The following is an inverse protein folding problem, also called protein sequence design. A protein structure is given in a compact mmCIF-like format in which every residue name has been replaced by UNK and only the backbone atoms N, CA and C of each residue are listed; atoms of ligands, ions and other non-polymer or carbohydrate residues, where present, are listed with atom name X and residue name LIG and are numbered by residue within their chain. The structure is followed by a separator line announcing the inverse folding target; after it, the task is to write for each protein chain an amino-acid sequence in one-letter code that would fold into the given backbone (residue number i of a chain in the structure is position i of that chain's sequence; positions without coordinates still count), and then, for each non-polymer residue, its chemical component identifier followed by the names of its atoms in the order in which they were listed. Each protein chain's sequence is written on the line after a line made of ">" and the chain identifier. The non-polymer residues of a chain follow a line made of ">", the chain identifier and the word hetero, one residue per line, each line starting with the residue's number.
data_IF_058356915570
#
_entry.id   IF_058356915570
#
_cell.length_a   1.000
_cell.length_b   1.000
_cell.length_c   1.000
_cell.angle_alpha   90.00
_cell.angle_beta   90.00
_cell.angle_gamma   90.00
#
_symmetry.space_group_name_H-M   'P 1'
#
loop_
_entity.id
_entity.type
_entity.pdbx_description
1 polymer ?
#
# COMPACT_ATOMS: atom_id res chain seq x y z
N UNK A 1 -1.18 -17.32 11.50
CA UNK A 1 -0.49 -17.56 10.57
C UNK A 1 -1.58 -17.33 9.44
N UNK A 2 -0.94 -16.92 8.34
CA UNK A 2 -1.46 -16.68 6.85
C UNK A 2 -1.62 -17.79 5.85
N UNK A 3 -0.55 -18.25 6.12
CA UNK A 3 0.00 -19.66 5.64
C UNK A 3 -0.91 -20.72 5.14
N UNK A 4 -1.61 -21.80 6.46
CA UNK A 4 -2.59 -22.78 6.41
C UNK A 4 -2.89 -22.30 7.53
N UNK A 5 -4.13 -23.62 7.95
CA UNK A 5 -5.00 -23.72 9.08
C UNK A 5 -4.23 -24.58 9.45
N UNK A 6 -3.45 -25.25 9.24
CA UNK A 6 -3.14 -26.53 10.02
C UNK A 6 -1.41 -25.31 10.37
N UNK A 7 -0.61 -25.20 9.97
CA UNK A 7 0.33 -23.66 10.42
C UNK A 7 -0.06 -23.12 11.73
N UNK A 8 -1.26 -22.41 11.09
CA UNK A 8 -2.13 -21.54 12.67
C UNK A 8 -2.49 -22.12 13.87
N UNK A 9 -3.07 -23.79 13.85
CA UNK A 9 -3.04 -24.51 14.37
C UNK A 9 -1.87 -24.90 15.52
N UNK A 10 -0.71 -25.65 14.87
CA UNK A 10 0.45 -25.64 15.54
C UNK A 10 0.71 -24.77 15.88
N UNK A 11 1.08 -23.31 15.57
CA UNK A 11 2.00 -22.17 16.52
C UNK A 11 0.57 -22.28 17.70
N UNK A 12 -0.42 -21.84 17.52
CA UNK A 12 -1.82 -21.91 18.65
C UNK A 12 -1.25 -22.32 19.72
N UNK A 13 -0.87 -24.13 19.58
CA UNK A 13 -1.06 -25.21 20.45
C UNK A 13 0.19 -25.42 21.16
N UNK A 14 1.66 -24.84 20.31
CA UNK A 14 3.02 -25.08 20.70
C UNK A 14 2.92 -24.20 22.26
N UNK A 15 2.96 -25.80 22.74
CA UNK A 15 3.47 -25.06 24.79
C UNK A 15 5.11 -24.37 24.78
N UNK A 16 5.92 -24.86 23.74
CA UNK A 16 7.60 -24.99 23.24
C UNK A 16 7.45 -23.56 22.97
N UNK A 17 6.84 -22.92 22.12
CA UNK A 17 6.64 -21.42 21.93
C UNK A 17 6.30 -20.45 22.96
N UNK A 18 5.27 -21.07 23.25
CA UNK A 18 4.42 -20.14 24.56
C UNK A 18 5.40 -20.19 25.73
N UNK A 19 6.13 -21.31 25.81
CA UNK A 19 7.14 -21.31 26.94
C UNK A 19 8.23 -20.23 26.80
N UNK A 20 8.81 -20.01 25.19
CA UNK A 20 10.15 -19.44 25.06
C UNK A 20 9.80 -17.87 25.11
N UNK A 21 8.49 -17.67 24.49
CA UNK A 21 8.19 -16.38 24.92
C UNK A 21 7.54 -15.61 26.09
N UNK A 22 7.01 -16.69 26.81
CA UNK A 22 7.09 -15.97 28.59
C UNK A 22 8.14 -16.03 28.91
N UNK A 23 9.49 -16.37 28.69
CA UNK A 23 10.94 -16.55 29.52
C UNK A 23 11.50 -15.50 28.51
N UNK A 24 11.17 -14.83 27.62
CA UNK A 24 11.99 -13.82 27.33
C UNK A 24 11.83 -12.28 28.03
N UNK A 25 12.66 -11.65 28.88
CA UNK A 25 12.98 -10.81 29.46
C UNK A 25 11.68 -9.50 28.92
N UNK A 26 10.63 -9.14 29.60
CA UNK A 26 10.38 -7.62 29.42
C UNK A 26 11.29 -7.35 29.32
N UNK A 27 12.38 -6.44 28.66
CA UNK A 27 13.50 -5.58 28.73
C UNK A 27 13.36 -4.39 29.45
N UNK A 28 11.99 -4.18 30.07
CA UNK A 28 11.69 -3.16 31.04
C UNK A 28 11.05 -3.83 32.05
N UNK A 29 11.63 -3.19 33.28
CA UNK A 29 10.65 -3.16 34.26
C UNK A 29 10.77 -4.85 35.35
N UNK A 30 11.64 -4.62 36.47
CA UNK A 30 10.87 -5.87 37.30
C UNK A 30 9.91 -6.16 37.62
N UNK A 31 9.43 -7.25 37.48
CA UNK A 31 9.00 -7.69 38.16
C UNK A 31 8.47 -8.96 37.90
N UNK A 32 8.46 -9.59 39.11
CA UNK A 32 8.33 -11.17 38.90
C UNK A 32 6.69 -12.02 38.57
N UNK A 33 6.91 -12.17 37.69
CA UNK A 33 5.41 -12.25 37.26
C UNK A 33 5.38 -13.78 37.10
N UNK A 34 4.87 -14.52 37.78
CA UNK A 34 4.49 -15.62 37.42
C UNK A 34 4.33 -16.05 36.26
N UNK A 35 4.86 -16.94 35.49
CA UNK A 35 4.30 -17.69 34.09
C UNK A 35 2.91 -17.88 34.10
N UNK A 36 2.05 -16.82 33.73
CA UNK A 36 0.50 -17.09 33.02
C UNK A 36 0.31 -18.16 32.01
N UNK A 37 0.14 -19.22 32.14
CA UNK A 37 0.00 -20.29 31.00
C UNK A 37 -1.49 -20.21 30.96
N UNK A 38 -2.59 -19.16 31.11
CA UNK A 38 -3.72 -19.46 30.96
C UNK A 38 -3.93 -18.04 29.99
N UNK A 39 -2.73 -17.27 29.16
CA UNK A 39 -2.98 -16.19 28.49
C UNK A 39 -2.86 -16.93 26.85
N UNK A 40 -3.81 -17.08 25.96
CA UNK A 40 -3.87 -17.71 24.46
C UNK A 40 -2.37 -16.91 24.16
N UNK A 41 -1.61 -17.66 23.02
CA UNK A 41 -0.22 -17.23 22.65
C UNK A 41 -0.69 -15.91 21.70
N UNK A 42 -1.78 -16.07 20.73
CA UNK A 42 -2.02 -14.72 19.78
C UNK A 42 -1.72 -13.68 20.68
N UNK A 43 -2.38 -13.40 21.77
CA UNK A 43 -2.84 -12.28 22.64
C UNK A 43 -1.30 -12.09 23.16
N UNK A 44 -0.35 -13.05 23.41
CA UNK A 44 0.64 -12.76 23.74
C UNK A 44 1.86 -11.75 22.49
N UNK A 45 1.90 -12.97 21.47
CA UNK A 45 2.61 -12.68 20.51
C UNK A 45 2.11 -11.14 20.10
N UNK A 46 0.66 -10.21 20.15
CA UNK A 46 0.39 -9.49 19.49
C UNK A 46 0.76 -8.36 20.62
N UNK A 47 0.95 -8.66 22.03
CA UNK A 47 0.87 -7.69 22.71
C UNK A 47 3.07 -7.33 23.06
N UNK A 48 3.45 -8.36 22.92
CA UNK A 48 4.91 -8.08 22.50
C UNK A 48 5.20 -7.49 21.49
N UNK A 49 4.80 -7.61 20.15
CA UNK A 49 4.44 -6.83 18.58
C UNK A 49 4.70 -5.52 19.03
N UNK A 50 3.02 -5.12 19.75
CA UNK A 50 2.96 -3.72 19.91
C UNK A 50 3.85 -2.75 20.74
N UNK A 51 4.31 -4.04 22.36
CA UNK A 51 5.24 -2.89 23.02
C UNK A 51 6.44 -2.93 22.35
N UNK A 52 6.87 -3.86 21.24
CA UNK A 52 8.18 -3.82 20.53
C UNK A 52 8.25 -2.33 19.48
N UNK A 53 6.94 -2.15 19.01
CA UNK A 53 6.81 -1.20 17.71
C UNK A 53 6.39 0.57 18.13
N UNK A 54 5.78 0.10 19.67
CA UNK A 54 5.78 1.62 20.49
C UNK A 54 7.58 1.36 21.22
N UNK A 55 7.87 0.98 21.22
CA UNK A 55 9.48 0.77 21.86
C UNK A 55 10.23 1.73 20.62
N UNK A 56 10.13 0.78 19.54
CA UNK A 56 10.51 1.34 18.37
C UNK A 56 10.37 2.59 17.63
N UNK A 57 9.06 2.87 17.81
CA UNK A 57 8.65 4.38 17.70
C UNK A 57 9.00 5.96 18.80
N UNK A 58 9.21 5.27 19.94
CA UNK A 58 9.20 6.24 20.89
C UNK A 58 10.65 6.52 21.20
N UNK A 59 11.45 5.36 21.29
CA UNK A 59 12.97 5.49 22.14
C UNK A 59 14.21 4.96 20.80
N UNK A 60 13.57 4.32 19.57
CA UNK A 60 14.15 3.99 18.20
C UNK A 60 14.88 4.90 17.75
N UNK A 61 16.34 4.51 17.19
CA UNK A 61 17.50 5.53 16.63
C UNK A 61 16.59 6.21 15.01
N UNK A 62 15.98 7.10 14.58
CA UNK A 62 16.02 7.61 13.49
C UNK A 62 16.70 7.89 12.50
N UNK A 63 17.03 6.53 11.23
CA UNK A 63 18.02 7.41 10.51
C UNK A 63 17.31 8.24 9.12
N UNK A 64 17.60 9.01 8.65
CA UNK A 64 17.39 9.38 7.52
C UNK A 64 18.11 10.03 6.15
N UNK A 65 17.68 9.07 5.28
CA UNK A 65 18.38 8.82 3.75
C UNK A 65 17.52 10.01 2.97
N UNK A 66 18.56 10.90 2.50
CA UNK A 66 17.71 11.61 1.57
C UNK A 66 18.09 11.51 0.00
N UNK A 67 17.11 11.04 -0.82
CA UNK A 67 17.23 11.03 -2.08
C UNK A 67 16.71 11.88 -3.06
N UNK A 68 17.31 11.97 -4.37
CA UNK A 68 17.29 13.22 -4.96
C UNK A 68 16.90 12.65 -6.29
N UNK A 69 16.17 12.89 -7.13
CA UNK A 69 15.85 12.69 -7.97
C UNK A 69 15.24 13.10 -9.03
N UNK A 70 13.61 13.91 -8.57
CA UNK A 70 12.63 14.51 -9.23
C UNK A 70 13.28 15.72 -9.19
N UNK A 71 13.05 16.64 -10.71
CA UNK A 71 13.05 18.03 -10.55
C UNK A 71 12.61 18.76 -10.13
N UNK A 72 11.17 18.35 -9.62
CA UNK A 72 9.90 19.27 -9.26
C UNK A 72 9.80 18.76 -7.42
N UNK A 73 8.84 19.39 -7.02
CA UNK A 73 8.65 18.87 -5.72
C UNK A 73 7.49 17.64 -5.77
N UNK A 74 7.41 16.09 -4.83
CA UNK A 74 7.14 15.48 -5.51
C UNK A 74 5.54 15.84 -4.36
N UNK A 75 4.29 15.15 -5.45
CA UNK A 75 2.80 15.33 -4.91
C UNK A 75 2.53 14.26 -4.24
N UNK A 76 2.89 13.15 -4.30
CA UNK A 76 2.38 12.16 -3.88
C UNK A 76 3.59 10.77 -4.19
N UNK A 77 3.23 10.20 -2.87
CA UNK A 77 4.24 8.81 -2.68
C UNK A 77 2.91 7.72 -2.21
N UNK A 78 3.42 6.47 -2.69
CA UNK A 78 3.47 5.12 -1.95
C UNK A 78 4.23 4.08 -1.31
N UNK A 79 3.96 3.31 -0.93
CA UNK A 79 5.08 2.62 -0.28
C UNK A 79 4.34 1.06 -0.24
N UNK A 80 4.87 -0.26 -1.13
CA UNK A 80 4.38 -1.54 -0.97
C UNK A 80 5.38 -2.47 -0.78
N UNK A 81 5.84 -3.25 0.24
CA UNK A 81 6.79 -4.09 0.23
C UNK A 81 8.06 -3.83 -0.10
N UNK A 82 8.62 -2.80 0.65
CA UNK A 82 10.00 -2.53 0.68
C UNK A 82 10.19 -1.52 -0.86
N UNK A 83 9.20 -1.28 -1.47
CA UNK A 83 9.63 -0.61 -2.83
C UNK A 83 8.28 0.47 -2.72
N UNK A 84 9.04 2.06 -3.33
CA UNK A 84 8.68 3.44 -2.78
C UNK A 84 8.08 3.74 -4.38
N UNK A 85 6.56 4.21 -4.81
CA UNK A 85 6.68 5.18 -5.71
C UNK A 85 6.38 6.43 -5.61
N UNK A 86 6.91 6.94 -5.95
CA UNK A 86 7.15 8.59 -6.37
C UNK A 86 6.12 9.20 -7.29
N UNK A 87 5.56 10.74 -7.31
CA UNK A 87 5.11 10.88 -8.65
C UNK A 87 5.27 12.22 -7.99
N UNK A 88 5.81 13.31 -9.37
CA UNK A 88 5.43 14.91 -9.18
C UNK A 88 5.40 15.21 -10.40
N UNK A 89 5.21 16.54 -9.88
CA UNK A 89 4.74 17.71 -11.34
C UNK A 89 5.74 17.27 -12.48
N UNK A 90 7.27 17.05 -12.57
CA UNK A 90 8.24 16.83 -13.36
C UNK A 90 7.88 15.32 -14.81
N UNK A 91 6.39 15.37 -14.61
CA UNK A 91 5.63 14.32 -15.53
C UNK A 91 6.29 12.53 -15.60
N UNK A 92 7.24 12.28 -14.45
CA UNK A 92 7.74 11.10 -14.09
C UNK A 92 7.31 10.85 -12.71
N UNK A 93 6.88 9.35 -13.07
CA UNK A 93 7.00 8.44 -12.18
C UNK A 93 8.41 7.64 -11.68
N UNK A 94 8.99 7.61 -10.20
CA UNK A 94 9.85 6.62 -10.05
C UNK A 94 9.95 5.46 -8.84
N UNK A 95 10.08 4.66 -9.26
CA UNK A 95 9.89 3.64 -8.19
C UNK A 95 11.26 3.45 -7.59
N UNK A 96 12.01 3.74 -6.46
CA UNK A 96 12.14 3.45 -5.84
C UNK A 96 12.74 1.56 -4.57
N UNK A 97 14.05 1.01 -4.15
CA UNK A 97 14.27 0.59 -3.60
C UNK A 97 14.23 1.17 -2.05
N UNK A 98 13.71 0.85 -0.98
CA UNK A 98 14.03 1.12 0.49
C UNK A 98 14.78 0.63 1.21
N UNK A 99 15.52 -0.36 0.28
CA UNK A 99 16.87 -1.63 1.41
C UNK A 99 18.27 -1.01 0.56
N UNK A 100 18.01 -0.56 -1.05
CA UNK A 100 19.15 -0.40 -1.41
C UNK A 100 18.91 1.27 -1.85
N UNK A 101 18.19 1.92 -1.48
CA UNK A 101 17.71 3.54 -1.76
C UNK A 101 18.60 4.29 -2.73
N UNK A 102 17.89 2.86 -4.47
CA UNK A 102 18.22 3.33 -5.04
C UNK A 102 16.58 3.72 -6.05
N UNK A 103 16.86 4.65 -6.97
CA UNK A 103 15.80 4.40 -8.46
C UNK A 103 16.14 3.17 -9.26
N UNK A 104 14.63 2.37 -8.75
CA UNK A 104 15.06 1.44 -9.84
C UNK A 104 14.29 1.31 -11.54
N UNK A 105 13.26 2.18 -11.58
CA UNK A 105 12.92 2.46 -12.72
C UNK A 105 12.13 3.64 -12.86
N UNK A 106 11.99 4.26 -13.90
CA UNK A 106 11.23 5.47 -14.11
C UNK A 106 9.55 5.42 -14.92
N UNK A 107 9.20 6.24 -14.70
CA UNK A 107 7.89 5.93 -16.01
C UNK A 107 7.11 7.41 -16.26
N UNK A 108 7.55 7.73 -17.41
CA UNK A 108 7.24 9.06 -18.57
C UNK A 108 5.43 9.00 -18.72
N UNK A 109 5.04 9.82 -18.11
CA UNK A 109 3.42 10.08 -17.79
C UNK A 109 3.08 11.00 -19.96
N UNK A 110 4.12 11.20 -20.61
CA UNK A 110 4.13 11.41 -21.72
C UNK A 110 3.58 13.24 -21.52
N UNK A 111 2.80 13.42 -22.89
CA UNK A 111 1.86 15.03 -22.68
C UNK A 111 0.93 15.41 -22.36
N UNK A 112 0.87 16.76 -21.82
CA UNK A 112 0.16 17.52 -20.95
C UNK A 112 -0.66 17.09 -19.77
N UNK A 113 -1.40 16.02 -19.85
CA UNK A 113 -1.97 16.19 -18.72
C UNK A 113 -1.80 15.71 -17.10
N UNK A 114 -2.50 16.08 -16.63
CA UNK A 114 -1.21 16.00 -15.22
C UNK A 114 -1.77 14.29 -14.17
N UNK A 115 -0.98 13.47 -13.82
CA UNK A 115 -1.11 12.41 -12.53
C UNK A 115 -2.28 13.10 -11.70
N UNK A 116 -3.02 12.06 -11.77
CA UNK A 116 -4.07 12.45 -10.17
C UNK A 116 -3.63 11.73 -9.18
N UNK A 117 -3.42 10.47 -9.31
CA UNK A 117 -3.43 9.73 -8.35
C UNK A 117 -2.40 8.29 -9.14
N UNK A 118 -2.16 7.50 -8.40
CA UNK A 118 -1.43 6.06 -8.89
C UNK A 118 -1.57 4.78 -7.57
N UNK A 119 -1.09 3.86 -7.91
CA UNK A 119 -0.83 2.70 -7.26
C UNK A 119 -0.22 1.66 -8.20
N UNK A 120 0.21 0.21 -7.24
CA UNK A 120 1.20 -0.27 -7.65
C UNK A 120 1.42 -1.49 -7.75
N UNK A 121 1.65 -2.82 -8.55
CA UNK A 121 1.97 -4.14 -7.50
C UNK A 121 3.58 -4.31 -7.76
N UNK A 122 4.00 -5.35 -7.60
CA UNK A 122 5.04 -6.08 -8.01
C UNK A 122 5.63 -6.06 -10.02
N UNK A 123 3.71 -6.31 -10.00
CA UNK A 123 4.35 -6.33 -11.74
C UNK A 123 4.11 -5.24 -12.70
N UNK A 124 3.18 -4.15 -12.12
CA UNK A 124 2.82 -2.98 -12.92
C UNK A 124 2.28 -1.41 -12.11
N UNK A 125 2.57 -0.29 -12.70
CA UNK A 125 1.98 0.68 -12.26
C UNK A 125 0.18 0.95 -12.45
N UNK A 126 -0.59 1.17 -12.19
CA UNK A 126 -1.48 1.52 -12.76
C UNK A 126 -1.77 3.10 -12.40
N UNK A 127 -1.96 4.11 -12.81
CA UNK A 127 -2.01 5.58 -13.00
C UNK A 127 -3.28 6.53 -13.30
N UNK A 128 -3.97 7.10 -12.69
CA UNK A 128 -5.33 7.97 -12.98
C UNK A 128 -4.37 9.11 -13.62
N UNK A 129 -4.70 9.29 -15.17
CA UNK A 129 -4.16 10.48 -15.55
C UNK A 129 -4.94 11.32 -16.57
N UNK A 130 -5.77 12.39 -15.57
CA UNK A 130 -6.92 13.50 -16.78
C UNK A 130 -7.95 12.35 -16.28
N UNK A 131 -8.25 12.01 -17.65
CA UNK A 131 -9.87 11.47 -17.85
C UNK A 131 -9.36 10.09 -18.36
N UNK A 132 -8.27 9.55 -18.05
CA UNK A 132 -7.99 7.92 -18.39
C UNK A 132 -7.28 7.09 -16.85
N UNK A 133 -6.88 5.74 -17.26
CA UNK A 133 -6.42 4.70 -16.57
C UNK A 133 -5.18 4.73 -17.17
N UNK A 134 -4.16 4.66 -16.97
CA UNK A 134 -2.63 4.32 -17.69
C UNK A 134 -1.70 3.35 -16.82
N UNK A 135 -1.10 2.02 -17.72
CA UNK A 135 -0.84 1.34 -16.84
C UNK A 135 0.52 0.85 -17.61
N UNK A 136 1.76 0.75 -16.62
CA UNK A 136 2.90 0.40 -16.99
C UNK A 136 3.69 -1.05 -16.29
N UNK A 137 3.92 -1.94 -17.08
CA UNK A 137 4.57 -3.09 -16.88
C UNK A 137 5.82 -2.84 -16.58
N UNK A 138 6.29 -3.56 -15.48
CA UNK A 138 7.78 -3.12 -15.23
C UNK A 138 8.65 -3.44 -16.13
N UNK A 139 8.23 -4.90 -16.99
CA UNK A 139 9.65 -5.12 -18.31
C UNK A 139 8.93 -4.94 -18.98
N UNK A 140 7.73 -4.36 -19.32
CA UNK A 140 6.94 -3.81 -20.73
C UNK A 140 6.16 -2.65 -20.97
N UNK A 141 5.61 -2.65 -21.99
CA UNK A 141 4.81 -1.61 -22.70
C UNK A 141 3.74 -0.69 -21.94
N UNK A 142 3.68 0.61 -21.80
CA UNK A 142 2.66 1.70 -21.62
C UNK A 142 1.55 1.26 -22.20
N UNK A 143 0.28 0.98 -21.83
CA UNK A 143 -0.73 0.85 -22.38
C UNK A 143 -2.05 1.73 -21.44
N UNK A 144 -2.83 2.03 -22.45
CA UNK A 144 -4.38 2.86 -21.81
C UNK A 144 -5.54 2.36 -21.78
N UNK A 145 -6.19 2.19 -20.54
CA UNK A 145 -7.39 1.81 -20.15
C UNK A 145 -8.75 2.68 -19.93
N UNK A 146 -9.60 1.75 -20.89
CA UNK A 146 -10.13 1.10 -22.20
C UNK A 146 -9.69 2.30 -23.11
N UNK A 147 -8.85 1.44 -24.67
CA UNK A 147 -8.74 2.54 -25.52
C UNK A 147 -9.76 3.23 -26.02
N UNK A 148 -11.26 3.49 -26.00
CA UNK A 148 -12.66 4.00 -26.16
C UNK A 148 -12.63 5.10 -25.37
N UNK A 149 -12.76 6.44 -25.75
CA UNK A 149 -12.93 7.31 -25.18
C UNK A 149 -13.98 7.30 -24.07
N UNK A 150 -13.61 8.06 -23.06
CA UNK A 150 -14.66 8.25 -21.88
C UNK A 150 -14.86 7.54 -20.98
N UNK A 151 -14.09 6.44 -20.52
CA UNK A 151 -13.51 6.57 -19.14
C UNK A 151 -14.37 6.65 -17.94
N UNK A 152 -14.04 8.54 -17.72
CA UNK A 152 -15.17 8.83 -17.02
C UNK A 152 -14.98 10.61 -17.54
N UNK A 153 -15.87 11.35 -16.57
CA UNK A 153 -15.65 12.94 -17.13
C UNK A 153 -14.18 13.55 -16.18
N UNK A 154 -13.72 12.80 -15.24
CA UNK A 154 -12.90 13.24 -14.47
C UNK A 154 -12.86 12.84 -13.35
N UNK A 155 -11.74 12.10 -12.90
CA UNK A 155 -11.26 11.44 -11.67
C UNK A 155 -10.33 12.27 -10.57
N UNK A 156 -10.76 11.78 -9.76
CA UNK A 156 -10.56 12.70 -8.34
C UNK A 156 -9.43 11.75 -7.75
N UNK A 157 -9.72 10.44 -7.17
CA UNK A 157 -8.19 9.64 -6.55
C UNK A 157 -8.71 8.04 -7.42
N UNK A 158 -7.84 7.55 -7.05
CA UNK A 158 -8.19 5.85 -7.50
C UNK A 158 -7.21 5.42 -6.35
N UNK A 159 -7.65 4.23 -6.35
CA UNK A 159 -6.72 2.75 -5.66
C UNK A 159 -6.78 1.81 -6.34
N UNK A 160 -6.04 1.02 -6.56
CA UNK A 160 -5.64 -0.23 -7.15
C UNK A 160 -5.56 -1.24 -6.57
N UNK A 161 -6.26 -2.93 -7.01
CA UNK A 161 -5.31 -3.90 -6.16
C UNK A 161 -6.18 -5.13 -6.99
N UNK A 162 -5.20 -5.69 -7.28
CA UNK A 162 -5.19 -6.71 -8.84
C UNK A 162 -6.48 -7.70 -8.25
N UNK A 163 -7.57 -7.79 -9.65
CA UNK A 163 -7.30 -7.19 -10.87
C UNK A 163 -8.09 -5.91 -10.96
N UNK A 164 -8.26 -5.45 -9.78
CA UNK A 164 -9.41 -3.87 -9.78
C UNK A 164 -8.85 -2.68 -9.74
N UNK A 165 -9.22 -2.12 -10.48
CA UNK A 165 -8.55 -0.14 -9.90
C UNK A 165 -10.13 0.50 -9.91
N UNK A 166 -10.54 0.85 -8.68
CA UNK A 166 -11.17 1.84 -8.34
C UNK A 166 -11.33 3.53 -8.39
N UNK A 167 -12.06 4.39 -9.07
CA UNK A 167 -11.66 5.39 -9.20
C UNK A 167 -12.81 6.16 -8.68
N UNK A 168 -12.90 7.37 -7.60
CA UNK A 168 -13.76 8.13 -7.66
C UNK A 168 -14.13 9.51 -8.31
N UNK A 169 -15.25 9.37 -8.64
CA UNK A 169 -15.35 10.85 -9.97
C UNK A 169 -15.94 11.94 -9.88
N UNK A 170 -15.61 12.80 -10.23
CA UNK A 170 -16.58 14.53 -10.23
C UNK A 170 -17.39 14.66 -10.20
N UNK A 171 -18.18 13.65 -10.99
CA UNK A 171 -19.88 13.18 -11.37
C UNK A 171 -20.41 12.69 -9.78
N UNK A 172 -20.10 12.57 -8.95
CA UNK A 172 -20.20 11.83 -7.30
C UNK A 172 -20.28 10.54 -7.77
N UNK A 173 -19.33 9.46 -8.49
CA UNK A 173 -19.63 8.25 -8.73
C UNK A 173 -18.33 7.66 -8.71
N UNK A 174 -18.35 6.58 -8.22
CA UNK A 174 -17.09 5.31 -7.90
C UNK A 174 -17.77 4.34 -9.51
N UNK A 175 -16.38 4.60 -9.76
CA UNK A 175 -16.27 3.17 -11.24
C UNK A 175 -15.21 2.27 -10.80
N UNK A 176 -15.62 1.02 -10.42
CA UNK A 176 -14.84 -0.22 -10.48
C UNK A 176 -14.02 -0.63 -12.15
N UNK A 177 -13.12 -0.56 -12.27
CA UNK A 177 -12.14 -0.80 -13.35
C UNK A 177 -11.81 -2.12 -13.67
N UNK A 178 -12.03 -3.26 -14.05
CA UNK A 178 -11.33 -4.45 -14.12
C UNK A 178 -9.85 -4.61 -15.08
N UNK A 179 -8.75 -4.86 -14.75
CA UNK A 179 -7.83 -4.42 -15.57
C UNK A 179 -7.27 -5.36 -16.28
N UNK A 180 -7.86 -6.67 -16.18
CA UNK A 180 -7.90 -7.93 -17.27
C UNK A 180 -9.15 -7.55 -18.71
N UNK A 181 -10.11 -7.84 -17.82
CA UNK A 181 -11.62 -7.60 -18.98
C UNK A 181 -11.99 -6.54 -19.29
N UNK A 182 -11.09 -5.43 -19.63
CA UNK A 182 -10.74 -4.45 -19.85
C UNK A 182 -12.41 -3.54 -19.84
N UNK A 183 -13.02 -4.45 -18.47
CA UNK A 183 -14.16 -3.68 -18.48
C UNK A 183 -14.45 -2.63 -17.43
N UNK A 184 -15.46 -1.74 -17.27
CA UNK A 184 -15.26 -0.63 -15.90
C UNK A 184 -16.97 -0.59 -16.21
N UNK A 185 -17.54 -0.82 -14.49
CA UNK A 185 -18.54 -0.67 -14.11
C UNK A 185 -18.70 0.52 -13.04
N UNK A 186 -20.09 1.21 -12.99
CA UNK A 186 -20.46 2.41 -12.36
C UNK A 186 -20.73 2.18 -11.10
N UNK A 187 -20.97 2.29 -9.94
CA UNK A 187 -21.51 2.07 -8.44
C UNK A 187 -21.85 3.75 -8.09
N UNK A 188 -23.32 4.17 -8.11
CA UNK A 188 -24.11 5.24 -7.62
C UNK A 188 -24.41 4.69 -6.42
N UNK A 189 -23.72 5.79 -5.11
CA UNK A 189 -24.34 5.94 -4.21
C UNK A 189 -25.37 6.86 -4.14
N UNK A 190 -26.44 6.06 -4.34
CA UNK A 190 -27.64 6.95 -3.92
C UNK A 190 -27.26 7.54 -2.58
N UNK A 191 -27.57 8.98 -1.82
CA UNK A 191 -27.72 9.32 -0.85
C UNK A 191 -28.05 10.80 -0.55
N UNK A 192 -29.27 10.79 -0.96
CA UNK A 192 -29.81 12.37 -0.54
C UNK A 192 -29.13 12.91 0.57
N UNK A 193 -28.48 14.24 0.55
CA UNK A 193 -27.46 14.67 1.43
C UNK A 193 -27.30 15.89 1.24
N UNK A 194 -27.79 16.61 0.56
CA UNK A 194 -28.19 17.92 1.03
C UNK A 194 -27.66 18.47 2.28
N UNK A 195 -26.21 18.81 2.11
CA UNK A 195 -25.09 19.43 3.17
C UNK A 195 -25.46 20.68 3.15
N UNK A 196 -26.22 21.74 3.63
CA UNK A 196 -26.51 23.07 3.86
C UNK A 196 -24.95 23.55 4.10
#
# INVERSE_FOLDING_TARGET
>A
SVVCKSWNLIIRRSRSLHALYCKQPAADAASNQSIDFERPLNILLEDIAMRRHKSALVRGTVHVDQWRGHMTVIDQCRMKRGLILTGAGDKVMRLWSSESYKCLQEYSLGDEVPLVDFDFDESKVVGLVGTRICIWRRHGSRSIFPARAGTFTKGLCMRYMDPEAVVGCEDGTVRVCDMYSRSCSRIIRSGEGHML
#
